data_IF_796097635234
#
_entry.id   IF_796097635234
#
_cell.length_a   1.000
_cell.length_b   1.000
_cell.length_c   1.000
_cell.angle_alpha   90.00
_cell.angle_beta   90.00
_cell.angle_gamma   90.00
#
_symmetry.space_group_name_H-M   'P 1'
#
loop_
_entity.id
_entity.type
_entity.pdbx_description
1 polymer ?
#
# COMPACT_ATOMS: atom_id res chain seq x y z
N UNK A 1 -16.98 -32.76 4.06
CA UNK A 1 -17.27 -31.86 3.72
C UNK A 1 -16.98 -30.58 4.98
N UNK A 2 -16.48 -29.01 5.27
CA UNK A 2 -16.07 -28.61 5.58
C UNK A 2 -16.97 -27.53 6.02
N UNK A 3 -17.51 -27.23 7.23
CA UNK A 3 -18.55 -25.97 7.61
C UNK A 3 -17.87 -24.47 7.47
N UNK A 4 -18.71 -23.43 7.12
CA UNK A 4 -17.61 -22.36 7.17
C UNK A 4 -17.72 -22.02 8.15
N UNK A 5 -16.32 -21.06 8.72
CA UNK A 5 -15.76 -20.74 10.11
C UNK A 5 -16.92 -19.78 10.54
N UNK A 6 -17.42 -18.88 9.50
CA UNK A 6 -17.52 -17.83 9.75
C UNK A 6 -19.58 -18.08 9.82
N UNK A 7 -20.17 -18.79 9.76
CA UNK A 7 -21.57 -19.46 9.56
C UNK A 7 -21.59 -20.07 9.72
N UNK A 8 -22.96 -20.83 9.71
CA UNK A 8 -23.59 -22.26 10.32
C UNK A 8 -24.24 -22.59 8.85
N UNK A 9 -24.39 -22.00 7.95
CA UNK A 9 -25.04 -22.20 6.82
C UNK A 9 -24.65 -22.73 5.88
N UNK A 10 -23.51 -22.83 5.31
CA UNK A 10 -22.45 -22.98 4.17
C UNK A 10 -21.58 -24.49 4.97
N UNK A 11 -21.31 -24.90 3.46
CA UNK A 11 -20.34 -26.21 3.97
C UNK A 11 -19.22 -25.96 2.60
N UNK A 12 -18.23 -26.82 2.17
CA UNK A 12 -17.75 -26.39 1.36
C UNK A 12 -16.67 -28.10 1.46
N UNK A 13 -16.14 -28.95 0.07
CA UNK A 13 -15.57 -29.77 0.21
C UNK A 13 -13.74 -29.08 0.81
N UNK A 14 -13.49 -29.70 0.93
CA UNK A 14 -11.96 -29.63 1.60
C UNK A 14 -10.98 -28.76 0.21
N UNK A 15 -9.85 -27.93 0.31
CA UNK A 15 -9.23 -27.34 -0.30
C UNK A 15 -10.47 -26.60 -1.51
N UNK A 16 -11.88 -26.38 -1.45
CA UNK A 16 -12.80 -26.31 -2.21
C UNK A 16 -13.09 -25.30 -1.84
N UNK A 17 -13.34 -24.19 -0.87
CA UNK A 17 -13.65 -22.97 -0.51
C UNK A 17 -13.14 -22.06 -0.67
N UNK A 18 -13.53 -20.56 -0.26
CA UNK A 18 -13.27 -19.35 -1.11
C UNK A 18 -11.86 -19.28 -0.85
N UNK A 19 -11.22 -18.54 -1.37
CA UNK A 19 -9.65 -17.99 -1.46
C UNK A 19 -9.28 -17.38 -0.01
N UNK A 20 -9.17 -17.10 0.65
CA UNK A 20 -9.07 -16.41 2.04
C UNK A 20 -7.29 -15.90 2.17
N UNK A 21 -7.06 -15.11 2.13
CA UNK A 21 -5.84 -14.21 2.23
C UNK A 21 -4.93 -14.04 3.70
N UNK A 22 -3.71 -14.82 4.10
CA UNK A 22 -3.19 -14.80 5.23
C UNK A 22 -3.32 -13.16 5.71
N UNK A 23 -2.57 -12.48 4.24
CA UNK A 23 -2.42 -10.57 3.93
C UNK A 23 -3.10 -10.51 3.04
N UNK A 24 -4.14 -9.48 3.09
CA UNK A 24 -4.49 -8.86 2.26
C UNK A 24 -3.96 -8.61 0.94
N UNK A 25 -4.83 -9.55 -0.16
CA UNK A 25 -4.12 -9.45 -1.54
C UNK A 25 -4.01 -8.08 -2.23
N UNK A 26 -4.87 -6.88 -1.57
CA UNK A 26 -4.99 -5.43 -1.88
C UNK A 26 -3.42 -5.23 -1.44
N UNK A 27 -2.27 -5.53 -0.28
CA UNK A 27 -1.73 -4.97 0.54
C UNK A 27 -0.12 -5.96 -0.12
N UNK A 28 -0.15 -7.26 -1.30
CA UNK A 28 0.43 -7.40 -1.93
C UNK A 28 0.80 -8.57 -1.29
N UNK A 29 -0.42 -9.40 -0.53
CA UNK A 29 0.39 -10.82 0.17
C UNK A 29 -0.62 -12.28 -1.00
N UNK A 30 0.40 -13.01 -0.75
CA UNK A 30 0.06 -14.10 -1.10
C UNK A 30 -0.20 -15.58 -0.69
N UNK A 31 0.72 -15.62 -0.06
CA UNK A 31 -0.05 -17.27 0.78
C UNK A 31 -1.43 -16.93 1.68
N UNK A 32 -2.72 -18.06 0.89
CA UNK A 32 -3.78 -18.37 1.04
C UNK A 32 -3.96 -19.17 1.88
N UNK A 33 -5.43 -19.68 1.89
CA UNK A 33 -6.15 -20.97 2.27
C UNK A 33 -7.86 -21.13 1.93
N UNK A 34 -7.82 -22.22 1.41
CA UNK A 34 -9.04 -22.34 0.95
C UNK A 34 -9.93 -23.14 2.03
N UNK A 35 -9.62 -23.59 3.24
CA UNK A 35 -10.17 -24.40 3.79
C UNK A 35 -10.89 -23.58 5.18
N UNK A 36 -11.15 -22.42 4.76
CA UNK A 36 -11.81 -21.31 5.66
C UNK A 36 -13.52 -21.34 5.88
N UNK A 37 -13.08 -20.48 4.86
CA UNK A 37 -14.79 -19.85 4.52
C UNK A 37 -15.88 -20.20 3.39
N UNK A 38 -16.86 -19.97 3.31
CA UNK A 38 -17.87 -19.82 2.14
C UNK A 38 -17.15 -18.72 1.73
N UNK A 39 -17.65 -18.11 0.06
CA UNK A 39 -17.68 -17.37 -0.63
C UNK A 39 -18.54 -16.12 -0.21
N UNK A 40 -20.00 -16.54 0.17
CA UNK A 40 -20.85 -15.39 1.03
C UNK A 40 -20.08 -15.04 2.30
N UNK A 41 -19.72 -15.76 2.90
CA UNK A 41 -18.84 -15.45 3.83
C UNK A 41 -17.60 -14.03 3.52
N UNK A 42 -16.83 -15.07 2.78
CA UNK A 42 -15.09 -13.85 1.89
C UNK A 42 -16.12 -12.51 1.37
N UNK A 43 -17.27 -12.44 0.74
CA UNK A 43 -17.72 -11.67 -0.22
C UNK A 43 -18.13 -10.52 1.13
N UNK A 44 -18.76 -10.72 2.11
CA UNK A 44 -19.67 -9.80 3.27
C UNK A 44 -18.07 -9.42 3.87
N UNK A 45 -17.02 -9.85 4.58
CA UNK A 45 -15.62 -9.84 5.51
C UNK A 45 -15.45 -8.80 4.47
N UNK A 46 -14.99 -9.32 2.74
CA UNK A 46 -14.40 -8.40 2.13
C UNK A 46 -14.82 -7.25 2.15
N UNK A 47 -16.08 -6.75 2.18
CA UNK A 47 -16.58 -5.25 2.28
C UNK A 47 -16.88 -4.81 3.39
N UNK A 48 -17.13 -5.88 4.47
CA UNK A 48 -17.32 -5.04 5.59
C UNK A 48 -15.91 -4.93 6.55
N UNK A 49 -14.78 -5.56 6.36
CA UNK A 49 -13.94 -5.05 6.90
C UNK A 49 -12.15 -5.03 6.24
N UNK A 50 -12.08 -5.95 5.40
CA UNK A 50 -11.00 -5.72 4.33
C UNK A 50 -10.80 -4.65 3.40
N UNK A 51 -12.17 -3.75 2.99
CA UNK A 51 -11.73 -3.02 2.05
C UNK A 51 -11.71 -1.74 2.51
N UNK A 52 -11.99 -1.53 4.06
CA UNK A 52 -11.69 -0.19 4.33
C UNK A 52 -10.52 -0.17 4.74
N UNK A 53 -9.68 -1.69 5.77
CA UNK A 53 -8.02 -1.42 5.70
C UNK A 53 -7.64 -1.70 4.35
N UNK A 54 -7.58 -1.65 3.20
CA UNK A 54 -7.03 -2.10 2.20
C UNK A 54 -7.34 -0.28 1.70
N UNK A 55 -8.38 0.57 1.52
CA UNK A 55 -8.45 2.00 1.13
C UNK A 55 -7.43 2.78 2.12
N UNK A 56 -7.44 2.77 3.35
CA UNK A 56 -6.58 3.61 4.09
C UNK A 56 -5.02 3.12 3.94
N UNK A 57 -4.77 2.20 3.73
CA UNK A 57 -3.25 1.52 3.26
C UNK A 57 -2.68 1.96 1.49
N UNK A 58 -3.94 2.42 0.94
CA UNK A 58 -4.05 2.13 -0.54
C UNK A 58 -2.50 3.34 -0.83
N UNK A 59 -2.72 3.78 -0.52
CA UNK A 59 -1.59 5.31 -0.60
C UNK A 59 -0.09 4.85 -0.89
N UNK A 60 0.22 4.10 0.49
CA UNK A 60 1.44 2.97 0.41
C UNK A 60 1.31 2.17 -0.31
N UNK A 61 0.69 1.40 -1.37
CA UNK A 61 0.24 0.67 -2.55
C UNK A 61 0.72 1.47 -3.38
N UNK A 62 0.21 2.34 -3.87
CA UNK A 62 0.54 3.73 -5.02
C UNK A 62 2.06 3.61 -4.92
N UNK A 63 2.33 4.67 -3.76
CA UNK A 63 3.70 4.91 -3.44
C UNK A 63 5.13 3.41 -4.18
N UNK A 64 4.89 2.48 -3.32
CA UNK A 64 5.31 1.79 -3.68
C UNK A 64 5.37 0.89 -5.17
N UNK A 65 4.55 1.11 -5.33
CA UNK A 65 3.67 0.19 -6.78
C UNK A 65 3.41 -1.11 -6.57
N UNK A 66 3.00 -1.44 -5.35
CA UNK A 66 2.06 -2.63 -5.05
C UNK A 66 1.82 -3.12 -5.93
N UNK A 67 1.96 -4.60 -6.10
CA UNK A 67 0.92 -5.45 -7.01
C UNK A 67 0.00 -6.53 -6.20
N UNK A 68 -1.22 -6.38 -6.38
CA UNK A 68 -2.11 -7.34 -5.56
C UNK A 68 -1.84 -8.65 -5.52
N UNK A 69 -2.40 -9.68 -4.66
CA UNK A 69 -2.44 -11.18 -5.06
C UNK A 69 -2.54 -11.18 -6.48
N UNK A 70 -3.81 -10.99 -6.97
CA UNK A 70 -4.12 -11.25 -8.15
C UNK A 70 -3.31 -10.39 -9.71
N UNK A 71 -1.88 -9.55 -9.49
CA UNK A 71 -1.61 -8.82 -10.46
C UNK A 71 -2.08 -7.69 -11.09
N UNK A 72 -3.21 -7.50 -10.56
CA UNK A 72 -3.68 -6.20 -10.54
C UNK A 72 -2.66 -4.85 -10.14
N UNK A 73 -2.60 -3.55 -10.73
CA UNK A 73 -1.49 -2.60 -10.32
C UNK A 73 -2.64 -2.23 -9.08
N UNK A 74 -1.66 -1.27 -8.16
CA UNK A 74 -2.53 -0.08 -7.05
C UNK A 74 -2.92 0.88 -7.80
N UNK A 75 -4.21 1.15 -7.51
CA UNK A 75 -5.14 2.15 -7.51
C UNK A 75 -4.74 4.18 -7.64
N UNK A 76 -4.75 4.28 -8.42
CA UNK A 76 -4.82 6.21 -8.79
C UNK A 76 -5.27 6.75 -7.42
N UNK A 77 -4.45 7.28 -7.05
CA UNK A 77 -4.95 8.25 -5.65
C UNK A 77 -5.45 9.58 -6.34
N UNK A 78 -6.36 10.03 -6.12
CA UNK A 78 -7.20 11.40 -6.27
C UNK A 78 -6.80 12.47 -5.78
N UNK A 79 -6.39 13.77 -5.90
CA UNK A 79 -6.04 14.59 -5.79
C UNK A 79 -5.23 14.89 -4.01
N UNK A 80 -4.27 13.70 -3.72
CA UNK A 80 -3.41 13.70 -2.44
C UNK A 80 -2.54 14.30 -2.05
N UNK A 81 -1.98 14.69 -3.78
CA UNK A 81 -0.58 15.46 -3.64
C UNK A 81 -0.84 17.16 -4.11
N UNK A 82 0.08 17.69 -3.34
CA UNK A 82 -0.39 19.19 -3.18
C UNK A 82 0.79 19.85 -4.22
N UNK A 83 0.46 20.47 -4.23
CA UNK A 83 1.71 21.27 -5.33
C UNK A 83 1.24 22.91 -4.87
N UNK A 84 1.58 23.96 -4.09
CA UNK A 84 1.00 25.39 -3.91
C UNK A 84 -0.64 25.04 -3.30
N UNK A 85 -1.57 25.73 -4.19
CA UNK A 85 -2.70 25.36 -3.68
C UNK A 85 -3.44 24.64 -4.54
N UNK A 86 -2.64 23.91 -5.37
CA UNK A 86 -3.03 22.72 -6.70
C UNK A 86 -3.44 21.36 -5.93
N UNK A 87 -4.31 20.65 -6.27
CA UNK A 87 -4.09 19.16 -6.22
C UNK A 87 -3.73 18.27 -7.18
N UNK A 88 -3.09 17.00 -7.15
CA UNK A 88 -2.59 16.39 -8.25
C UNK A 88 -3.08 15.19 -7.69
N UNK A 89 -3.47 14.27 -9.04
CA UNK A 89 -3.93 12.67 -8.84
C UNK A 89 -1.58 12.16 -8.57
N UNK A 90 -1.71 10.93 -8.12
CA UNK A 90 -1.02 10.39 -7.96
C UNK A 90 -1.00 8.68 -8.63
N UNK A 91 -0.27 8.17 -9.61
CA UNK A 91 -0.07 6.87 -10.28
C UNK A 91 0.56 6.14 -9.76
N UNK A 92 0.62 4.71 -9.86
CA UNK A 92 1.46 3.81 -9.14
C UNK A 92 3.15 3.74 -9.85
N UNK A 93 3.24 4.76 -10.96
CA UNK A 93 4.27 5.30 -11.70
C UNK A 93 5.11 5.86 -10.68
N UNK A 94 4.08 6.62 -9.81
CA UNK A 94 5.24 7.98 -8.93
C UNK A 94 5.04 9.36 -10.22
N UNK A 95 4.01 9.22 -11.17
CA UNK A 95 3.71 10.43 -11.76
C UNK A 95 2.13 10.77 -10.96
N UNK A 96 2.91 12.29 -11.17
CA UNK A 96 1.70 13.44 -10.45
C UNK A 96 1.02 13.83 -11.47
N UNK A 97 -0.37 13.83 -11.93
CA UNK A 97 -1.18 14.30 -12.82
C UNK A 97 -2.05 15.00 -12.48
N UNK A 98 -2.48 16.25 -12.79
CA UNK A 98 -3.51 17.03 -12.72
C UNK A 98 -4.70 16.58 -12.92
N UNK A 99 -5.71 16.47 -12.09
CA UNK A 99 -6.98 15.56 -12.24
C UNK A 99 -8.20 16.20 -12.82
N UNK A 100 -8.00 17.62 -13.16
CA UNK A 100 -8.47 19.22 -13.79
C UNK A 100 -7.67 19.24 -14.49
N UNK A 101 -7.79 19.96 -15.65
CA UNK A 101 -6.67 20.68 -17.02
C UNK A 101 -7.66 22.02 -16.58
N UNK A 102 -6.40 22.98 -16.38
CA UNK A 102 -6.97 24.58 -16.46
C UNK A 102 -7.20 24.99 -17.85
N UNK A 103 -8.57 25.56 -18.18
CA UNK A 103 -8.64 26.10 -19.48
C UNK A 103 -9.17 27.93 -19.28
N UNK A 104 -8.73 29.03 -20.08
CA UNK A 104 -8.94 30.03 -20.09
C UNK A 104 -8.92 30.32 -21.30
N UNK A 105 -10.25 31.35 -21.99
CA UNK A 105 -10.59 32.22 -23.26
C UNK A 105 -10.51 33.61 -22.90
N UNK A 106 -10.06 34.58 -23.21
CA UNK A 106 -10.00 35.82 -23.71
C UNK A 106 -10.70 36.14 -25.01
N UNK A 107 -10.98 36.83 -25.04
CA UNK A 107 -11.67 37.90 -26.66
C UNK A 107 -11.12 39.37 -25.93
N UNK A 108 -10.15 39.55 -27.35
CA UNK A 108 -9.82 41.23 -27.18
C UNK A 108 -9.24 41.40 -28.49
N UNK A 109 -10.18 43.07 -28.28
CA UNK A 109 -9.48 43.29 -30.46
C UNK A 109 -9.85 42.22 -30.93
N UNK A 110 -11.14 41.37 -31.34
CA UNK A 110 -11.41 40.42 -32.14
C UNK A 110 -10.70 39.26 -32.12
N UNK A 111 -9.44 39.09 -31.55
CA UNK A 111 -8.66 37.86 -31.12
C UNK A 111 -8.97 37.24 -30.27
N UNK A 112 -9.46 35.40 -30.07
CA UNK A 112 -9.29 35.11 -28.84
C UNK A 112 -8.23 34.36 -28.20
N UNK A 113 -7.37 34.49 -27.23
CA UNK A 113 -6.42 33.75 -26.68
C UNK A 113 -7.01 32.95 -25.91
N UNK A 114 -6.11 31.53 -26.28
CA UNK A 114 -6.59 30.13 -25.71
C UNK A 114 -5.39 30.30 -24.66
N UNK A 115 -5.58 29.64 -23.44
CA UNK A 115 -4.70 29.38 -22.50
C UNK A 115 -4.90 28.01 -22.19
N UNK A 116 -4.42 27.02 -22.17
CA UNK A 116 -4.75 25.72 -21.94
C UNK A 116 -3.97 25.28 -20.74
N UNK A 117 -4.09 24.13 -19.52
CA UNK A 117 -3.10 23.99 -19.22
C UNK A 117 -2.76 22.36 -18.57
N UNK A 118 -2.37 21.88 -19.41
CA UNK A 118 -2.72 20.03 -19.34
C UNK A 118 -1.38 19.14 -19.27
N UNK A 119 -1.78 18.29 -19.17
CA UNK A 119 -0.66 17.26 -18.35
C UNK A 119 0.39 16.71 -19.63
N UNK A 120 -0.18 16.79 -21.24
CA UNK A 120 0.77 16.63 -22.08
C UNK A 120 0.19 17.60 -23.30
N UNK A 121 1.13 17.81 -24.28
CA UNK A 121 0.96 18.72 -25.35
C UNK A 121 -0.48 18.36 -26.20
N UNK A 122 -0.26 17.22 -26.27
CA UNK A 122 -1.50 16.55 -26.80
C UNK A 122 -3.18 16.69 -26.16
N UNK A 123 -2.76 16.81 -25.24
CA UNK A 123 -4.21 17.10 -24.79
C UNK A 123 -4.10 18.35 -24.44
N UNK A 124 -3.33 19.37 -24.64
CA UNK A 124 -3.98 20.50 -24.97
C UNK A 124 -4.33 20.93 -26.23
N UNK A 125 -3.68 20.51 -27.15
CA UNK A 125 -3.75 20.50 -28.20
C UNK A 125 -5.70 19.89 -28.75
N UNK A 126 -5.75 18.85 -28.16
CA UNK A 126 -7.14 18.40 -28.15
C UNK A 126 -8.54 19.55 -27.87
N UNK A 127 -7.87 19.75 -26.46
CA UNK A 127 -8.90 21.03 -25.75
C UNK A 127 -9.12 22.09 -27.13
N UNK A 128 -7.72 22.95 -27.11
CA UNK A 128 -8.27 23.96 -28.08
C UNK A 128 -8.74 23.55 -29.29
N UNK A 129 -8.99 22.29 -29.98
CA UNK A 129 -9.57 22.07 -30.94
C UNK A 129 -10.58 22.28 -31.10
N UNK A 130 -11.28 20.96 -29.67
CA UNK A 130 -12.31 21.17 -29.57
C UNK A 130 -13.57 22.34 -29.31
N UNK A 131 -12.35 23.27 -28.75
CA UNK A 131 -12.64 24.71 -29.10
C UNK A 131 -13.19 25.61 -29.85
N UNK A 132 -11.76 25.01 -31.12
CA UNK A 132 -11.75 25.90 -32.53
C UNK A 132 -13.22 25.39 -32.86
N UNK A 133 -13.22 24.46 -32.95
CA UNK A 133 -14.56 23.34 -34.23
C UNK A 133 -15.81 23.81 -33.54
N UNK A 134 -16.19 24.44 -31.98
CA UNK A 134 -17.17 24.75 -31.29
C UNK A 134 -17.62 26.44 -31.62
N UNK A 135 -16.31 27.21 -32.93
CA UNK A 135 -16.54 28.47 -33.44
C UNK A 135 -16.23 28.52 -34.83
N UNK A 136 -16.68 26.94 -35.55
CA UNK A 136 -16.32 26.88 -37.13
C UNK A 136 -14.77 27.31 -37.29
N UNK A 137 -13.99 26.99 -36.32
CA UNK A 137 -12.21 27.15 -36.78
C UNK A 137 -11.54 26.35 -36.64
N UNK A 138 -10.11 25.99 -37.17
CA UNK A 138 -9.13 25.33 -37.24
C UNK A 138 -7.92 24.94 -36.59
N UNK A 139 -7.08 24.22 -35.80
CA UNK A 139 -5.47 25.05 -35.63
C UNK A 139 -4.99 25.52 -36.98
N UNK A 140 -5.12 25.57 -38.03
CA UNK A 140 -4.63 26.19 -39.27
C UNK A 140 -4.98 28.00 -38.89
N UNK A 141 -5.91 28.26 -38.17
CA UNK A 141 -6.64 29.46 -37.92
C UNK A 141 -5.75 30.20 -36.94
N UNK A 142 -4.49 29.31 -36.41
CA UNK A 142 -3.88 29.99 -35.15
C UNK A 142 -2.81 30.19 -35.50
N UNK A 143 -3.15 32.28 -35.56
CA UNK A 143 -1.84 32.68 -35.78
C UNK A 143 -0.28 32.81 -35.23
N UNK A 144 -0.42 32.35 -33.33
CA UNK A 144 0.47 31.99 -33.22
C UNK A 144 -0.16 31.71 -31.76
N UNK A 145 0.48 30.14 -31.29
CA UNK A 145 1.20 29.35 -30.52
C UNK A 145 2.87 29.33 -29.93
N UNK A 146 2.46 29.51 -28.55
CA UNK A 146 3.39 28.97 -27.73
C UNK A 146 3.01 27.93 -26.87
N UNK A 147 3.77 26.53 -26.86
CA UNK A 147 3.83 25.91 -26.19
C UNK A 147 5.22 26.16 -24.92
N UNK A 148 4.93 25.98 -23.71
CA UNK A 148 6.01 25.57 -22.58
C UNK A 148 5.58 24.33 -21.74
N UNK A 149 6.67 23.93 -21.73
CA UNK A 149 6.99 22.51 -20.82
C UNK A 149 7.64 23.37 -19.58
N UNK A 150 6.65 22.85 -18.56
CA UNK A 150 7.02 23.48 -17.17
C UNK A 150 6.86 22.22 -15.93
N UNK A 151 8.53 21.94 -15.50
CA UNK A 151 8.37 20.98 -14.35
C UNK A 151 8.39 21.74 -12.94
N UNK A 152 7.85 21.29 -12.14
CA UNK A 152 7.80 22.04 -11.14
C UNK A 152 8.02 20.80 -9.80
N UNK A 153 8.47 21.19 -8.54
CA UNK A 153 9.26 21.00 -7.88
C UNK A 153 8.83 20.82 -6.25
N UNK A 154 8.67 20.27 -5.24
CA UNK A 154 8.47 20.19 -4.24
C UNK A 154 6.77 20.05 -4.00
N UNK A 155 6.18 19.29 -4.21
CA UNK A 155 5.15 18.30 -3.74
C UNK A 155 5.27 18.09 -2.77
N UNK A 156 4.02 18.00 -2.01
CA UNK A 156 4.00 17.43 -0.73
C UNK A 156 2.54 16.01 -0.89
N UNK A 157 3.25 15.33 0.26
CA UNK A 157 1.86 14.20 0.29
C UNK A 157 1.64 14.21 2.23
N UNK A 158 0.56 14.52 2.55
CA UNK A 158 0.19 14.30 3.93
C UNK A 158 -0.72 13.43 4.07
N UNK A 159 -0.49 12.29 4.91
CA UNK A 159 -1.69 11.25 5.34
C UNK A 159 -1.21 10.98 6.42
N UNK A 160 -2.56 11.01 7.34
CA UNK A 160 -3.03 10.36 8.69
C UNK A 160 -3.36 8.95 8.58
N UNK A 161 -2.65 8.01 8.92
CA UNK A 161 -3.08 6.58 9.79
C UNK A 161 -3.99 6.18 11.05
N UNK A 162 -4.78 5.82 10.70
CA UNK A 162 -5.41 6.26 11.91
C UNK A 162 -6.60 4.76 11.80
N UNK A 163 -6.27 3.51 12.85
CA UNK A 163 -6.91 2.30 12.12
C UNK A 163 -8.25 2.51 13.37
N UNK A 164 -9.61 1.79 12.71
CA UNK A 164 -10.64 1.50 13.29
C UNK A 164 -10.93 0.03 13.90
N UNK A 165 -11.88 0.04 14.09
CA UNK A 165 -12.23 -1.27 14.93
C UNK A 165 -12.76 -2.37 13.51
N UNK A 166 -13.00 -1.92 12.27
CA UNK A 166 -13.39 -2.90 11.14
C UNK A 166 -11.90 -3.37 11.02
N UNK A 167 -10.55 -2.49 10.78
CA UNK A 167 -9.40 -2.99 10.32
C UNK A 167 -9.15 -3.48 11.35
N UNK A 168 -8.88 -3.54 13.22
CA UNK A 168 -8.81 -4.49 13.76
C UNK A 168 -9.21 -5.99 13.33
N UNK A 169 -10.35 -6.11 13.04
CA UNK A 169 -11.20 -6.97 12.71
C UNK A 169 -10.70 -7.92 11.40
N UNK A 170 -10.04 -6.91 10.08
CA UNK A 170 -9.40 -7.83 9.28
C UNK A 170 -7.84 -7.86 9.70
N UNK A 171 -7.00 -7.19 10.94
CA UNK A 171 -6.01 -7.77 11.23
C UNK A 171 -6.35 -9.31 12.10
N UNK A 172 -7.42 -9.31 12.38
CA UNK A 172 -7.89 -10.71 13.26
C UNK A 172 -7.84 -11.86 11.97
N UNK A 173 -8.64 -11.60 11.23
CA UNK A 173 -8.82 -12.20 9.88
C UNK A 173 -7.70 -12.85 9.14
N UNK A 174 -6.99 -12.07 9.24
CA UNK A 174 -5.20 -12.13 8.62
C UNK A 174 -4.35 -12.96 9.91
N UNK A 175 -4.32 -12.97 10.84
CA UNK A 175 -4.22 -14.33 11.83
C UNK A 175 -4.17 -15.10 11.54
N UNK A 176 -5.72 -15.44 11.98
CA UNK A 176 -6.89 -16.34 11.74
C UNK A 176 -6.43 -17.42 10.63
N UNK A 177 -6.51 -16.56 9.41
CA UNK A 177 -6.27 -17.18 8.23
C UNK A 177 -4.77 -17.94 8.17
N UNK A 178 -3.25 -17.05 8.41
CA UNK A 178 -2.34 -17.75 9.06
C UNK A 178 -2.21 -18.99 9.53
N UNK A 179 -2.97 -19.21 10.83
CA UNK A 179 -3.20 -20.02 11.49
C UNK A 179 -3.56 -21.10 11.17
N UNK A 180 -4.75 -21.17 9.83
CA UNK A 180 -5.51 -22.34 9.10
C UNK A 180 -4.88 -22.78 7.51
N UNK A 181 -3.30 -21.91 7.75
CA UNK A 181 -2.13 -22.50 6.91
C UNK A 181 -1.44 -23.71 7.41
N UNK A 182 -1.48 -23.94 9.09
CA UNK A 182 -1.04 -24.35 10.13
C UNK A 182 -1.57 -25.66 10.73
N UNK A 183 -2.76 -25.70 10.91
CA UNK A 183 -3.56 -26.80 11.62
C UNK A 183 -4.26 -27.22 10.92
N UNK A 184 -4.92 -28.38 11.17
CA UNK A 184 -6.12 -29.43 10.41
C UNK A 184 -7.36 -28.34 10.46
N UNK A 185 -8.07 -28.41 9.18
CA UNK A 185 -9.30 -27.33 8.99
C UNK A 185 -10.26 -27.93 10.19
N UNK A 186 -10.25 -28.74 10.64
CA UNK A 186 -11.53 -29.52 11.61
C UNK A 186 -11.24 -28.56 12.95
N UNK A 187 -9.68 -28.29 13.03
CA UNK A 187 -9.63 -27.79 14.69
C UNK A 187 -9.66 -26.28 14.19
N UNK A 188 -9.76 -25.50 13.35
CA UNK A 188 -10.63 -24.46 13.44
C UNK A 188 -12.05 -24.34 13.71
N UNK A 189 -12.41 -25.30 13.63
CA UNK A 189 -13.84 -25.37 13.86
C UNK A 189 -14.39 -26.06 15.42
N UNK A 190 -13.31 -26.13 15.99
CA UNK A 190 -13.59 -25.95 17.68
C UNK A 190 -13.82 -24.86 18.11
N UNK A 191 -14.69 -24.58 19.23
CA UNK A 191 -14.80 -24.17 20.11
C UNK A 191 -13.79 -23.11 20.85
N UNK A 192 -12.46 -23.54 20.73
CA UNK A 192 -10.97 -22.89 20.96
C UNK A 192 -11.52 -21.22 20.40
N UNK A 193 -11.60 -21.34 19.25
CA UNK A 193 -11.86 -20.10 18.53
C UNK A 193 -12.80 -19.08 18.29
N UNK A 194 -13.63 -19.34 19.40
CA UNK A 194 -14.71 -18.85 19.07
C UNK A 194 -15.12 -17.37 19.18
N UNK A 195 -14.16 -16.75 20.49
CA UNK A 195 -14.20 -15.72 20.75
C UNK A 195 -13.65 -14.65 18.91
N UNK A 196 -12.67 -15.04 18.70
CA UNK A 196 -11.78 -14.37 17.50
C UNK A 196 -12.52 -14.14 16.31
N UNK A 197 -13.57 -15.21 16.38
CA UNK A 197 -14.63 -15.63 15.40
C UNK A 197 -15.24 -14.60 15.67
N UNK A 198 -15.91 -14.67 16.44
CA UNK A 198 -17.57 -13.82 16.95
C UNK A 198 -16.70 -12.37 16.57
N UNK A 199 -15.64 -11.81 17.28
CA UNK A 199 -14.79 -10.27 16.84
C UNK A 199 -15.05 -10.17 15.30
N UNK A 200 -14.57 -11.14 14.72
CA UNK A 200 -14.46 -11.03 13.03
C UNK A 200 -15.65 -10.51 12.45
N UNK A 201 -16.85 -11.67 13.13
CA UNK A 201 -18.05 -11.25 12.47
C UNK A 201 -18.58 -9.94 13.12
N UNK A 202 -18.03 -9.29 14.21
CA UNK A 202 -18.83 -7.59 14.77
C UNK A 202 -19.43 -8.13 15.24
N UNK A 203 -19.47 -9.03 16.74
CA UNK A 203 -19.60 -8.65 18.09
C UNK A 203 -19.44 -7.72 18.60
N UNK A 204 -20.54 -6.99 19.69
CA UNK A 204 -19.04 -6.01 20.52
C UNK A 204 -18.60 -6.71 21.56
N UNK A 205 -17.46 -7.73 21.17
CA UNK A 205 -16.15 -8.16 22.33
C UNK A 205 -15.62 -6.93 22.26
N UNK A 206 -15.04 -6.91 23.39
CA UNK A 206 -14.14 -5.57 23.59
C UNK A 206 -13.00 -5.94 22.69
N UNK A 207 -12.35 -4.95 21.68
CA UNK A 207 -11.45 -5.02 20.74
C UNK A 207 -10.23 -5.51 21.28
N UNK A 208 -10.16 -4.50 22.24
CA UNK A 208 -8.65 -4.26 22.69
C UNK A 208 -8.40 -6.30 23.33
N UNK A 209 -9.47 -6.54 23.76
CA UNK A 209 -8.97 -8.18 24.02
C UNK A 209 -8.87 -9.24 23.20
N UNK A 210 -9.07 -8.78 21.88
CA UNK A 210 -8.44 -9.84 20.76
C UNK A 210 -7.80 -9.17 20.16
N UNK A 211 -7.60 -7.60 19.76
CA UNK A 211 -6.37 -6.96 18.76
C UNK A 211 -6.01 -5.42 19.35
N UNK A 212 -4.77 -5.54 19.59
CA UNK A 212 -4.02 -4.48 19.80
C UNK A 212 -2.91 -3.73 18.72
N UNK A 213 -2.90 -2.54 18.78
CA UNK A 213 -2.09 -2.04 17.78
C UNK A 213 -0.86 -2.50 18.57
N UNK A 214 0.38 -2.43 18.43
CA UNK A 214 1.51 -3.00 19.25
C UNK A 214 2.77 -2.67 19.22
N UNK A 215 3.28 -1.60 19.68
CA UNK A 215 4.96 -1.26 19.61
C UNK A 215 5.49 -1.43 20.72
N UNK A 216 5.13 -2.00 21.61
CA UNK A 216 5.72 -2.61 22.64
C UNK A 216 6.20 -4.13 22.61
N UNK A 217 6.03 -4.81 22.04
CA UNK A 217 5.95 -6.11 21.87
C UNK A 217 7.11 -6.49 20.44
N UNK A 218 8.31 -6.75 21.30
CA UNK A 218 9.35 -7.27 19.66
C UNK A 218 9.39 -8.02 19.33
N UNK A 219 9.63 -8.02 17.52
CA UNK A 219 9.21 -8.47 16.52
C UNK A 219 10.60 -9.40 16.25
N UNK A 220 10.68 -10.36 15.86
CA UNK A 220 12.13 -11.35 15.69
C UNK A 220 12.69 -11.07 14.45
N UNK A 221 13.65 -10.28 14.42
CA UNK A 221 14.67 -9.39 13.58
C UNK A 221 15.20 -10.75 11.86
N UNK A 222 15.39 -12.24 12.65
CA UNK A 222 16.23 -12.97 11.60
C UNK A 222 14.64 -13.35 10.44
N UNK A 223 13.40 -13.04 10.58
CA UNK A 223 12.63 -13.33 9.37
C UNK A 223 12.27 -12.20 9.24
N UNK A 224 13.17 -11.06 8.83
CA UNK A 224 12.93 -9.80 7.73
C UNK A 224 13.28 -10.11 6.38
N UNK A 225 12.76 -10.13 5.79
CA UNK A 225 12.99 -9.93 3.92
C UNK A 225 13.69 -8.65 3.49
N UNK A 226 12.99 -7.45 3.75
CA UNK A 226 13.29 -5.96 3.45
C UNK A 226 12.94 -5.42 4.57
N UNK A 227 12.94 -3.94 4.39
CA UNK A 227 12.32 -2.75 5.82
C UNK A 227 11.03 -2.18 4.74
N UNK A 228 10.24 -2.78 4.13
CA UNK A 228 8.74 -2.82 3.64
C UNK A 228 8.11 -3.92 3.86
N UNK A 229 8.82 -5.02 4.82
CA UNK A 229 8.02 -6.95 4.98
C UNK A 229 6.70 -6.87 5.26
N UNK A 230 5.74 -7.84 4.70
CA UNK A 230 5.15 -8.00 6.32
C UNK A 230 5.54 -9.01 7.22
N UNK A 231 4.76 -9.29 8.06
CA UNK A 231 5.33 -10.80 8.87
C UNK A 231 3.92 -10.79 9.54
N UNK A 232 3.61 -12.23 9.48
CA UNK A 232 2.63 -12.73 10.31
C UNK A 232 3.55 -13.92 10.99
N UNK A 233 3.69 -13.95 12.55
CA UNK A 233 3.81 -14.92 13.26
C UNK A 233 2.67 -15.60 14.08
N UNK A 234 2.91 -16.91 14.54
CA UNK A 234 1.74 -17.57 15.24
C UNK A 234 2.42 -18.28 16.36
N UNK A 235 2.04 -17.82 17.64
CA UNK A 235 2.53 -18.59 18.61
C UNK A 235 1.31 -19.36 19.05
N UNK A 236 1.67 -20.69 19.36
CA UNK A 236 0.52 -21.59 20.60
C UNK A 236 1.75 -22.33 21.28
N UNK A 237 1.10 -22.31 22.55
CA UNK A 237 1.35 -22.55 23.59
C UNK A 237 0.62 -23.55 24.05
N UNK A 238 0.60 -25.12 24.55
CA UNK A 238 -0.28 -25.48 25.17
C UNK A 238 -0.13 -26.21 26.51
N UNK A 239 0.81 -25.50 27.38
CA UNK A 239 0.90 -25.01 28.97
C UNK A 239 0.24 -24.25 28.92
N UNK A 240 0.35 -22.49 28.58
CA UNK A 240 -0.60 -21.57 28.57
C UNK A 240 -1.79 -21.40 27.99
N UNK A 241 -1.92 -22.39 27.32
CA UNK A 241 -3.45 -22.37 26.59
C UNK A 241 -3.66 -21.27 25.35
N UNK A 242 -2.50 -20.81 25.14
CA UNK A 242 -3.23 -19.45 24.40
C UNK A 242 -2.60 -19.90 22.68
N UNK A 243 -2.96 -19.15 22.07
CA UNK A 243 -2.97 -18.77 20.77
C UNK A 243 -2.92 -17.22 20.51
N UNK A 244 -1.51 -17.33 20.03
CA UNK A 244 -1.12 -15.46 19.95
C UNK A 244 -0.35 -15.36 18.58
N UNK A 245 -1.25 -14.01 17.61
CA UNK A 245 -0.02 -14.07 16.35
C UNK A 245 0.52 -12.37 16.88
N UNK A 246 1.28 -12.14 16.18
CA UNK A 246 2.31 -10.86 15.47
C UNK A 246 2.10 -10.72 14.21
N UNK A 247 1.43 -9.24 13.68
CA UNK A 247 1.30 -9.01 12.73
C UNK A 247 2.12 -7.93 12.49
N UNK A 248 2.91 -7.32 11.00
CA UNK A 248 3.54 -6.77 11.24
C UNK A 248 3.42 -6.12 9.42
N UNK A 249 2.60 -4.72 9.33
CA UNK A 249 2.88 -4.98 7.72
C UNK A 249 3.61 -3.22 7.50
N UNK A 250 3.75 -3.72 6.45
CA UNK A 250 5.07 -2.48 5.44
C UNK A 250 6.20 -2.04 6.68
N UNK A 251 6.59 -3.14 7.17
CA UNK A 251 8.27 -2.89 8.20
C UNK A 251 7.59 -2.39 9.47
N UNK A 252 6.63 -1.71 10.10
CA UNK A 252 6.00 -0.25 10.93
C UNK A 252 4.37 -0.46 12.01
N UNK A 253 3.85 -1.47 10.56
CA UNK A 253 2.43 -1.28 11.15
C UNK A 253 2.30 -2.23 12.33
N UNK A 254 2.51 -2.54 13.60
CA UNK A 254 2.03 -3.71 14.04
C UNK A 254 1.15 -3.83 15.43
N UNK A 255 0.82 -5.27 15.72
CA UNK A 255 -0.68 -5.58 16.16
C UNK A 255 -0.08 -7.14 16.56
N UNK A 256 -0.43 -7.21 17.60
CA UNK A 256 -0.68 -8.51 18.38
C UNK A 256 -2.20 -8.74 18.36
N UNK A 257 -2.49 -10.33 18.42
CA UNK A 257 -3.74 -10.65 17.99
C UNK A 257 -3.75 -11.95 18.67
N UNK A 258 -4.93 -12.18 20.14
CA UNK A 258 -5.57 -12.97 20.82
C UNK A 258 -6.01 -14.10 19.59
N UNK A 259 -5.68 -15.50 19.43
CA UNK A 259 -6.37 -16.03 18.72
C UNK A 259 -7.40 -17.13 19.74
N UNK A 260 -6.91 -16.70 20.53
CA UNK A 260 -7.37 -18.42 21.69
C UNK A 260 -7.04 -18.13 23.03
N UNK A 261 -7.72 -18.62 24.17
CA UNK A 261 -7.50 -18.88 25.80
C UNK A 261 -7.48 -20.28 25.68
N UNK A 262 -8.14 -20.81 24.60
CA UNK A 262 -8.58 -22.44 25.27
C UNK A 262 -7.67 -23.44 24.47
N UNK A 263 -6.43 -23.09 23.91
CA UNK A 263 -5.48 -24.02 22.81
C UNK A 263 -5.38 -25.32 23.78
N UNK A 264 -5.81 -26.44 23.11
CA UNK A 264 -5.28 -27.68 23.61
C UNK A 264 -4.70 -28.74 22.54
N UNK A 265 -4.17 -27.82 21.56
CA UNK A 265 -3.58 -28.38 20.75
C UNK A 265 -1.99 -28.34 21.00
N UNK A 266 -1.07 -28.95 20.25
CA UNK A 266 0.47 -29.09 20.32
C UNK A 266 0.69 -27.41 20.16
N UNK A 267 2.01 -27.06 20.52
CA UNK A 267 2.31 -25.92 20.55
C UNK A 267 3.20 -25.70 19.31
N UNK A 268 2.50 -24.57 18.59
CA UNK A 268 3.14 -23.81 16.99
C UNK A 268 3.90 -22.32 17.46
N UNK A 269 5.07 -22.69 16.55
CA UNK A 269 5.73 -21.78 16.09
C UNK A 269 6.61 -21.23 14.56
N UNK A 270 5.48 -20.44 13.95
CA UNK A 270 5.87 -20.19 12.86
C UNK A 270 5.87 -18.93 12.54
N UNK A 271 6.35 -18.47 11.14
CA UNK A 271 6.51 -16.78 10.92
C UNK A 271 6.33 -17.12 9.46
N UNK A 272 5.23 -16.29 8.82
CA UNK A 272 5.41 -16.23 7.45
C UNK A 272 5.68 -14.90 6.79
N UNK A 273 6.92 -14.05 6.51
CA UNK A 273 7.47 -13.25 5.81
C UNK A 273 7.11 -12.71 4.59
N UNK A 274 6.57 -11.58 3.40
CA UNK A 274 7.03 -11.03 2.28
C UNK A 274 7.02 -9.58 2.49
N UNK A 275 7.89 -9.36 1.48
CA UNK A 275 8.33 -8.32 0.20
C UNK A 275 6.79 -7.77 -0.81
N UNK A 276 6.21 -6.76 -0.22
CA UNK A 276 4.85 -6.93 -1.12
C UNK A 276 5.54 -5.87 -2.66
N UNK A 277 6.53 -5.69 -2.47
CA UNK A 277 6.98 -5.17 -4.35
C UNK A 277 8.17 -6.40 -4.70
N UNK A 278 8.93 -6.83 -4.37
CA UNK A 278 10.16 -8.02 -4.80
C UNK A 278 9.10 -9.47 -4.89
N UNK A 279 8.16 -9.53 -4.12
CA UNK A 279 7.53 -11.03 -3.84
C UNK A 279 8.95 -12.30 -3.23
N UNK A 280 9.74 -11.58 -2.36
CA UNK A 280 11.11 -12.36 -1.47
C UNK A 280 10.24 -12.59 -0.50
N UNK A 281 10.35 -13.70 -0.07
CA UNK A 281 9.14 -14.33 0.96
C UNK A 281 10.00 -15.48 1.85
N UNK A 282 9.90 -15.37 3.16
CA UNK A 282 9.99 -16.76 4.44
C UNK A 282 8.46 -17.22 4.68
N UNK A 283 8.69 -18.68 4.55
CA UNK A 283 7.63 -19.54 5.69
C UNK A 283 8.50 -20.61 6.04
N UNK A 284 8.23 -20.22 7.01
CA UNK A 284 9.52 -21.21 7.90
C UNK A 284 8.12 -21.45 9.41
N UNK A 285 8.64 -22.76 10.11
CA UNK A 285 8.75 -22.92 11.42
C UNK A 285 9.93 -22.69 12.39
N UNK A 286 9.45 -21.91 13.19
CA UNK A 286 10.60 -21.20 14.14
C UNK A 286 10.71 -21.78 15.37
N UNK A 287 12.10 -22.16 15.80
CA UNK A 287 12.15 -22.16 17.31
C UNK A 287 12.26 -21.06 18.28
N UNK A 288 11.20 -20.41 18.80
CA UNK A 288 10.72 -20.00 19.43
C UNK A 288 10.30 -19.94 20.76
N UNK A 289 10.87 -19.91 21.87
CA UNK A 289 9.85 -19.69 22.82
C UNK A 289 9.66 -18.40 23.33
N UNK A 290 8.11 -18.54 23.44
CA UNK A 290 7.88 -16.71 23.81
C UNK A 290 6.29 -17.10 25.02
N UNK A 291 7.07 -16.52 25.97
CA UNK A 291 5.58 -16.49 27.11
C UNK A 291 4.85 -15.73 26.64
N UNK A 292 3.53 -16.58 25.78
CA UNK A 292 2.50 -15.65 25.41
C UNK A 292 1.60 -14.51 25.98
N UNK A 293 1.74 -15.13 27.91
CA UNK A 293 0.76 -14.07 28.57
C UNK A 293 1.63 -12.74 28.84
N UNK A 294 3.12 -13.09 28.97
CA UNK A 294 4.11 -12.03 29.16
C UNK A 294 4.03 -10.79 27.79
N UNK A 295 3.57 -11.28 26.94
CA UNK A 295 3.36 -10.80 25.38
C UNK A 295 1.92 -9.91 25.60
N UNK A 296 0.62 -10.61 25.95
CA UNK A 296 -0.45 -9.78 26.40
C UNK A 296 -0.47 -8.73 27.24
N UNK A 297 -0.10 -9.61 28.39
CA UNK A 297 0.45 -8.21 29.66
C UNK A 297 1.06 -7.03 29.07
N UNK A 298 2.13 -6.83 28.49
CA UNK A 298 2.98 -6.20 28.05
C UNK A 298 2.34 -4.92 26.56
N UNK A 299 1.41 -6.00 26.11
CA UNK A 299 0.79 -5.07 24.60
C UNK A 299 0.60 -3.79 24.69
N UNK A 300 1.04 -2.61 24.18
CA UNK A 300 0.88 -1.56 24.48
C UNK A 300 1.03 -0.33 23.07
N UNK A 301 0.63 0.79 22.71
CA UNK A 301 0.75 1.80 21.45
C UNK A 301 1.63 3.39 22.41
N UNK A 302 2.82 2.87 21.93
CA UNK A 302 3.87 4.59 22.01
C UNK A 302 3.56 5.01 20.89
N UNK A 303 3.57 6.70 21.00
CA UNK A 303 3.09 6.95 19.34
C UNK A 303 4.33 7.65 18.98
N UNK A 304 5.38 7.19 19.60
CA UNK A 304 7.32 7.81 19.83
C UNK A 304 7.29 6.55 18.85
N UNK A 305 7.43 5.55 19.72
CA UNK A 305 7.94 4.39 18.97
C UNK A 305 7.55 4.00 17.34
N UNK A 306 5.66 4.18 17.22
CA UNK A 306 5.22 4.26 16.27
C UNK A 306 5.79 4.32 15.08
N UNK A 307 5.88 5.75 14.99
CA UNK A 307 6.71 6.70 14.22
C UNK A 307 7.77 6.20 14.05
N UNK A 308 8.97 6.18 14.61
CA UNK A 308 10.38 5.03 14.32
C UNK A 308 10.12 4.30 14.17
N UNK A 309 9.10 3.14 14.32
CA UNK A 309 9.12 1.53 13.42
C UNK A 309 8.50 2.44 12.16
N UNK A 310 7.82 3.54 11.72
CA UNK A 310 7.35 3.91 10.52
C UNK A 310 8.60 3.95 9.97
N UNK A 311 9.78 5.09 10.19
CA UNK A 311 10.78 5.61 9.57
C UNK A 311 11.66 5.11 8.29
N UNK A 312 11.69 3.47 8.15
CA UNK A 312 12.51 2.36 7.35
C UNK A 312 11.54 2.37 6.15
N UNK A 313 9.80 2.50 6.61
CA UNK A 313 9.09 2.55 5.20
C UNK A 313 9.40 3.86 4.48
N UNK A 314 9.42 5.13 5.46
CA UNK A 314 9.44 6.71 4.69
C UNK A 314 11.11 6.54 3.85
N UNK A 315 11.52 6.15 4.51
CA UNK A 315 12.85 6.47 4.15
C UNK A 315 13.08 5.54 2.46
N UNK A 316 12.56 4.29 2.41
CA UNK A 316 12.38 3.29 1.44
C UNK A 316 11.23 4.15 0.28
N UNK A 317 10.62 4.55 1.17
CA UNK A 317 9.64 5.71 -0.58
C UNK A 317 10.01 6.87 -1.27
N UNK A 318 10.51 7.47 -0.06
CA UNK A 318 11.60 8.47 -0.22
C UNK A 318 12.96 8.24 -1.22
N UNK A 319 13.40 6.98 -1.47
CA UNK A 319 14.50 6.46 -1.98
C UNK A 319 14.10 6.10 -3.37
N UNK A 320 12.84 5.54 -3.74
CA UNK A 320 12.14 5.07 -4.76
C UNK A 320 12.00 6.44 -5.60
N UNK A 321 11.32 7.43 -4.60
CA UNK A 321 10.65 8.58 -5.55
C UNK A 321 11.93 9.44 -5.90
N UNK A 322 13.43 9.27 -5.64
CA UNK A 322 14.48 9.99 -6.12
C UNK A 322 14.43 8.83 -7.38
N UNK A 323 14.59 7.87 -7.09
CA UNK A 323 15.10 7.18 -8.69
C UNK A 323 14.14 6.85 -9.60
N UNK A 324 13.09 7.05 -9.32
CA UNK A 324 11.80 6.95 -10.69
C UNK A 324 11.57 7.89 -11.41
N UNK A 325 12.67 9.29 -10.59
CA UNK A 325 12.39 10.73 -10.86
C UNK A 325 13.79 11.14 -11.72
N UNK A 326 15.13 10.28 -11.28
CA UNK A 326 16.32 10.35 -11.81
C UNK A 326 15.87 9.50 -13.17
N UNK A 327 15.22 7.92 -13.74
CA UNK A 327 15.11 7.46 -14.65
C UNK A 327 14.40 8.53 -15.93
N UNK A 328 12.86 8.77 -15.04
CA UNK A 328 12.05 9.70 -16.01
C UNK A 328 12.95 10.88 -16.28
N UNK A 329 14.08 11.51 -15.96
CA UNK A 329 14.71 12.80 -16.40
C UNK A 329 15.72 11.89 -17.62
N UNK A 330 15.72 10.88 -17.31
CA UNK A 330 17.23 10.32 -18.23
C UNK A 330 15.98 9.54 -19.41
N UNK A 331 15.00 9.36 -19.34
CA UNK A 331 14.07 8.51 -20.50
C UNK A 331 13.87 9.71 -21.21
N UNK A 332 13.04 10.80 -20.48
CA UNK A 332 12.88 12.39 -21.51
C UNK A 332 14.17 12.79 -22.08
N UNK A 333 15.15 12.64 -21.52
CA UNK A 333 16.04 13.11 -22.33
C UNK A 333 16.66 12.22 -23.38
N UNK A 334 16.52 11.09 -23.08
CA UNK A 334 16.69 9.86 -24.54
C UNK A 334 15.79 10.03 -25.46
N UNK A 335 14.81 10.20 -24.75
CA UNK A 335 13.23 10.60 -25.85
C UNK A 335 13.20 11.53 -26.60
N UNK A 336 14.04 12.65 -26.51
CA UNK A 336 14.17 14.03 -26.78
C UNK A 336 15.12 14.35 -27.92
N UNK A 337 16.15 13.07 -27.71
CA UNK A 337 17.16 13.42 -29.01
C UNK A 337 17.39 11.94 -29.68
N UNK A 338 16.12 11.35 -29.39
CA UNK A 338 16.49 9.70 -30.18
C UNK A 338 17.26 9.11 -29.75
N UNK A 339 17.64 8.60 -28.95
CA UNK A 339 18.47 8.04 -28.10
C UNK A 339 18.17 6.79 -27.75
N UNK A 340 18.41 5.71 -27.86
CA UNK A 340 18.15 4.23 -27.45
C UNK A 340 18.51 3.90 -26.27
N UNK A 341 19.78 3.69 -26.13
CA UNK A 341 21.39 3.48 -25.02
C UNK A 341 22.16 4.68 -24.89
N UNK A 342 22.41 4.96 -23.87
CA UNK A 342 23.12 5.64 -23.22
C UNK A 342 24.84 5.38 -23.32
N UNK A 343 25.39 5.56 -24.51
CA UNK A 343 26.86 5.00 -24.54
C UNK A 343 28.21 6.37 -24.35
N UNK A 344 29.14 5.84 -24.51
CA UNK A 344 30.12 7.13 -24.99
C UNK A 344 30.12 7.53 -26.74
N UNK A 345 29.09 7.50 -27.44
CA UNK A 345 29.43 7.57 -28.60
C UNK A 345 27.96 8.48 -28.59
N UNK A 346 27.16 9.01 -27.70
CA UNK A 346 25.95 9.62 -27.25
C UNK A 346 26.74 11.08 -27.62
N UNK A 347 26.06 11.86 -28.08
CA UNK A 347 26.04 13.68 -28.00
C UNK A 347 26.06 14.14 -26.67
N UNK A 348 27.05 14.80 -26.13
CA UNK A 348 27.19 15.46 -24.96
C UNK A 348 26.10 16.57 -24.32
N UNK A 349 25.44 16.61 -25.66
CA UNK A 349 24.34 17.60 -25.13
C UNK A 349 23.07 16.41 -24.70
N UNK A 350 23.11 15.21 -25.15
CA UNK A 350 22.38 14.61 -24.42
C UNK A 350 22.56 14.50 -22.76
N UNK A 351 24.09 14.10 -22.20
CA UNK A 351 24.58 14.30 -20.88
C UNK A 351 24.30 15.48 -20.37
N UNK A 352 24.79 16.98 -20.81
CA UNK A 352 24.35 17.87 -20.40
C UNK A 352 22.81 18.26 -20.36
N UNK A 353 22.17 18.16 -20.83
CA UNK A 353 20.69 18.04 -20.50
C UNK A 353 20.44 17.12 -19.62
N UNK A 354 20.60 15.61 -19.23
CA UNK A 354 20.62 14.73 -17.61
C UNK A 354 21.63 15.61 -16.61
N UNK A 355 22.52 15.49 -16.99
CA UNK A 355 23.15 16.28 -15.82
C UNK A 355 22.56 17.82 -15.12
N UNK A 356 21.99 18.52 -15.85
CA UNK A 356 21.62 19.60 -15.43
C UNK A 356 20.07 19.55 -14.83
N UNK A 357 19.33 18.36 -15.46
CA UNK A 357 17.88 18.73 -15.09
C UNK A 357 17.91 17.62 -13.85
N UNK A 358 19.09 16.51 -13.37
CA UNK A 358 19.55 16.13 -12.49
C UNK A 358 19.61 17.19 -11.33
N UNK A 359 20.88 18.00 -11.53
CA UNK A 359 21.03 18.95 -10.88
C UNK A 359 20.26 20.15 -9.94
N UNK A 360 19.28 20.28 -11.03
CA UNK A 360 17.52 21.22 -10.77
C UNK A 360 16.96 20.79 -9.62
N UNK A 361 16.62 18.86 -9.75
CA UNK A 361 15.78 18.52 -9.08
C UNK A 361 16.74 17.89 -7.62
N UNK A 362 18.36 17.57 -7.56
CA UNK A 362 18.43 18.06 -6.22
C UNK A 362 18.85 19.47 -5.24
N UNK A 363 19.39 19.76 -6.24
CA UNK A 363 19.17 22.03 -5.63
C UNK A 363 18.00 22.30 -4.97
N UNK A 364 17.33 21.71 -5.69
CA UNK A 364 15.49 22.14 -4.98
C UNK A 364 14.91 21.55 -3.57
N UNK A 365 15.44 19.71 -3.92
CA UNK A 365 14.93 19.12 -2.83
C UNK A 365 15.72 19.63 -1.51
N UNK A 366 17.09 19.73 -1.87
CA UNK A 366 17.88 20.24 -0.55
C UNK A 366 17.86 21.72 0.12
N UNK A 367 17.15 22.46 -0.97
CA UNK A 367 16.42 23.18 0.00
C UNK A 367 15.49 23.35 0.83
N UNK A 368 14.92 22.30 0.53
CA UNK A 368 13.22 22.26 1.39
C UNK A 368 13.98 21.01 2.48
N UNK A 369 14.34 20.60 2.53
CA UNK A 369 15.43 19.80 3.83
C UNK A 369 15.90 20.57 4.90
N UNK A 370 16.74 21.93 4.05
CA UNK A 370 16.91 22.80 5.03
C UNK A 370 15.82 24.11 5.45
N UNK A 371 14.93 24.03 5.04
CA UNK A 371 13.91 24.94 5.58
C UNK A 371 12.91 24.30 6.25
N UNK A 372 13.60 22.91 6.62
CA UNK A 372 12.39 21.74 7.86
C UNK A 372 13.47 21.93 8.80
N UNK A 373 14.56 22.47 9.00
CA UNK A 373 15.93 22.29 10.25
C UNK A 373 16.04 23.62 10.87
N UNK A 374 14.98 24.81 10.38
CA UNK A 374 15.10 26.06 10.82
C UNK A 374 13.58 26.64 11.12
#
# INVERSE_FOLDING_TARGET
MLDCIYCEHEKFELGKGSKEHAILSSLGGRKLSRNVCCESCNNRLGKAIDDGLSSRLSIISTLLNIKTGRNKNAPVQQGVVKLGDESYNLLPTGEMLRGKVEQQWKTEQGKTKFHVVANTEEQALKIIEGQLKSRGKSLDDIEMGVVTEVSQYGAEISETFSFCENDLRSIAKMALTMLATKVSPSRLRGSEFIDVIQYINGSDLNAEDIVFSDTNTLFPSQYQVSDINHRIFIYSSQTEGLVVSLVELYGGFRFSVLLSRNWTGPSISCCYAIDPVSQDKIDSDIDANLELQAVLDSRGCVQSKAIEQLKPLFDYISKLDVQREEQRIIDTAMEKYGVEVLDENCDDVVFQTIAKNLADMYLRRSIRQSRKLV
#
